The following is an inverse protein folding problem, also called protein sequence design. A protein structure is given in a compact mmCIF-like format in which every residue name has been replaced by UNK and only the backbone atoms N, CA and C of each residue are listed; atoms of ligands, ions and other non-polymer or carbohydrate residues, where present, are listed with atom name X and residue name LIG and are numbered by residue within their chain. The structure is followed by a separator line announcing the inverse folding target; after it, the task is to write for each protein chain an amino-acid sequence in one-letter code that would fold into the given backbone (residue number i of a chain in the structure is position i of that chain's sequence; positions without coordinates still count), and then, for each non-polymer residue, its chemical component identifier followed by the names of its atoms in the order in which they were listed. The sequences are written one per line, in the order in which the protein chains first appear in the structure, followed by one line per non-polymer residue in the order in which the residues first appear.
data_IF_615333510326
#
_entry.id   IF_615333510326
#
_cell.length_a   1.000
_cell.length_b   1.000
_cell.length_c   1.000
_cell.angle_alpha   90.00
_cell.angle_beta   90.00
_cell.angle_gamma   90.00
#
_symmetry.space_group_name_H-M   'P 1'
#
loop_
_entity.id
_entity.type
_entity.pdbx_description
1 polymer ?
#
# COMPACT_ATOMS: atom_id res chain seq x y z
N UNK A 1 -19.84 13.62 14.17
CA UNK A 1 -18.98 13.70 15.55
C UNK A 1 -17.34 14.86 14.42
N UNK A 2 -17.11 15.53 14.83
CA UNK A 2 -15.25 15.93 14.21
C UNK A 2 -14.32 14.97 14.90
N UNK A 3 -13.90 14.82 14.11
CA UNK A 3 -12.88 13.60 14.36
C UNK A 3 -11.72 14.31 15.00
N UNK A 4 -10.85 13.94 15.34
CA UNK A 4 -10.25 14.41 16.87
C UNK A 4 -8.88 14.12 15.63
N UNK A 5 -8.59 13.47 15.24
CA UNK A 5 -7.49 13.53 14.17
C UNK A 5 -7.06 13.85 12.45
N UNK A 6 -6.49 15.35 13.47
CA UNK A 6 -6.65 16.81 12.57
C UNK A 6 -5.27 17.16 13.01
N UNK A 7 -4.28 17.28 12.21
CA UNK A 7 -2.98 18.13 11.84
C UNK A 7 -3.10 19.37 11.19
N UNK A 8 -3.97 20.81 11.67
CA UNK A 8 -4.16 21.91 10.90
C UNK A 8 -2.91 22.67 10.68
N UNK A 9 -1.88 22.66 11.49
CA UNK A 9 -0.69 22.89 10.51
C UNK A 9 -0.02 22.35 9.28
N UNK A 10 -0.31 21.28 9.06
CA UNK A 10 0.23 20.26 7.77
C UNK A 10 -1.14 20.56 6.93
N UNK A 11 -1.81 20.48 7.14
CA UNK A 11 -3.31 21.00 6.20
C UNK A 11 -2.71 22.51 5.56
N UNK A 12 -2.78 23.38 6.35
CA UNK A 12 -2.21 24.94 5.75
C UNK A 12 -0.64 24.92 4.96
N UNK A 13 0.10 24.15 5.51
CA UNK A 13 1.59 24.21 4.98
C UNK A 13 1.27 23.73 3.21
N UNK A 14 0.39 22.73 3.33
CA UNK A 14 0.33 21.70 1.81
C UNK A 14 -0.97 22.70 1.21
N UNK A 15 -1.94 23.04 1.67
CA UNK A 15 -2.38 24.28 0.70
C UNK A 15 -2.10 25.30 0.06
N UNK A 16 -1.11 25.98 1.64
CA UNK A 16 0.13 27.57 1.18
C UNK A 16 0.74 26.73 0.14
N UNK A 17 1.50 25.41 0.15
CA UNK A 17 2.84 25.30 -0.85
C UNK A 17 2.12 24.86 -2.34
N UNK A 18 0.40 24.06 -2.35
CA UNK A 18 0.06 23.85 -3.64
C UNK A 18 -0.58 25.30 -4.13
N UNK A 19 -0.77 26.12 -3.08
CA UNK A 19 -1.22 27.43 -4.01
C UNK A 19 0.29 28.45 -4.80
N UNK A 20 0.91 28.35 -4.01
CA UNK A 20 2.25 28.83 -4.18
C UNK A 20 2.97 28.14 -5.56
N UNK A 21 2.97 26.89 -5.65
CA UNK A 21 3.19 26.03 -6.66
C UNK A 21 2.30 25.30 -6.96
N UNK A 22 1.64 25.36 -7.88
CA UNK A 22 0.57 24.50 -8.23
C UNK A 22 1.05 23.01 -9.10
N UNK A 23 2.30 23.14 -9.61
CA UNK A 23 3.07 22.16 -10.33
C UNK A 23 3.34 20.90 -9.25
N UNK A 24 3.09 21.42 -8.10
CA UNK A 24 2.88 19.89 -7.07
C UNK A 24 1.67 19.39 -7.38
N UNK A 25 0.71 19.25 -7.92
CA UNK A 25 -0.41 18.83 -8.27
C UNK A 25 -0.28 17.70 -9.31
N UNK A 26 0.92 18.00 -10.37
CA UNK A 26 1.42 16.90 -11.60
C UNK A 26 1.72 15.84 -10.94
N UNK A 27 2.29 15.57 -9.75
CA UNK A 27 3.03 14.66 -9.63
C UNK A 27 2.00 13.53 -8.91
N UNK A 28 1.20 13.39 -9.25
CA UNK A 28 0.03 12.16 -9.09
C UNK A 28 0.36 10.86 -8.52
N UNK A 29 1.90 10.56 -9.25
CA UNK A 29 2.15 9.10 -8.42
C UNK A 29 2.40 9.16 -7.52
N UNK A 30 2.95 10.42 -7.09
CA UNK A 30 3.67 10.76 -5.86
C UNK A 30 2.56 10.88 -4.49
N UNK A 31 1.73 12.26 -5.19
CA UNK A 31 0.94 12.67 -4.19
C UNK A 31 -0.65 12.60 -4.48
N UNK A 32 -1.12 11.99 -4.01
CA UNK A 32 -2.13 12.09 -4.12
C UNK A 32 -3.84 12.56 -3.01
N UNK A 33 -4.01 13.63 -3.06
CA UNK A 33 -4.71 14.76 -1.90
C UNK A 33 -6.14 14.59 -2.37
N UNK A 34 -7.20 13.96 -1.85
CA UNK A 34 -8.71 13.74 -1.79
C UNK A 34 -9.01 14.87 -0.75
N UNK A 35 -10.31 14.97 -0.74
CA UNK A 35 -11.64 15.41 0.24
C UNK A 35 -11.46 15.28 1.40
N UNK A 36 -11.19 14.18 1.53
CA UNK A 36 -10.86 13.10 3.08
C UNK A 36 -9.87 14.01 3.67
N UNK A 37 -8.80 14.38 3.27
CA UNK A 37 -7.80 14.93 3.91
C UNK A 37 -8.38 16.34 4.54
N UNK A 38 -9.13 16.80 4.24
CA UNK A 38 -9.97 17.93 4.56
C UNK A 38 -11.09 17.94 5.63
N UNK A 39 -11.09 17.97 6.63
CA UNK A 39 -12.20 17.64 7.39
C UNK A 39 -13.35 19.41 7.35
N UNK A 40 -13.01 20.17 7.70
CA UNK A 40 -13.25 21.29 7.68
C UNK A 40 -13.59 22.20 6.02
N UNK A 41 -14.85 22.20 5.73
CA UNK A 41 -15.42 22.38 4.38
C UNK A 41 -14.63 23.67 3.83
N UNK A 42 -14.40 24.92 5.12
CA UNK A 42 -13.68 25.82 4.10
C UNK A 42 -11.89 24.97 3.57
N UNK A 43 -11.44 24.40 3.99
CA UNK A 43 -10.00 23.73 3.14
C UNK A 43 -10.20 23.32 2.51
N UNK A 44 -11.72 22.11 2.39
CA UNK A 44 -11.99 21.49 0.81
C UNK A 44 -12.02 22.52 -0.63
N UNK A 45 -13.23 23.70 0.53
CA UNK A 45 -13.40 24.50 -0.82
C UNK A 45 -11.72 25.34 -1.16
N UNK A 46 -11.38 25.34 -0.42
CA UNK A 46 -9.93 26.39 -0.92
C UNK A 46 -9.33 25.45 -2.20
N UNK A 47 -8.71 23.78 -1.40
CA UNK A 47 -7.94 23.08 -2.20
C UNK A 47 -8.41 22.90 -3.45
N UNK A 48 -9.71 22.54 -3.36
CA UNK A 48 -10.94 22.05 -4.32
C UNK A 48 -10.89 22.97 -5.45
N UNK A 49 -10.83 24.67 -5.12
CA UNK A 49 -11.04 25.43 -6.45
C UNK A 49 -9.65 25.50 -6.29
N UNK A 50 -8.61 25.58 -6.14
CA UNK A 50 -7.06 25.50 -6.53
C UNK A 50 -6.60 24.48 -7.36
N UNK A 51 -7.25 23.04 -7.17
CA UNK A 51 -7.25 21.94 -7.89
C UNK A 51 -7.88 22.06 -9.26
N UNK A 52 -9.42 22.60 -9.31
CA UNK A 52 -9.74 23.22 -10.58
C UNK A 52 -8.90 23.86 -11.04
N UNK A 53 -8.60 25.34 -10.97
CA UNK A 53 -8.12 25.81 -11.46
C UNK A 53 -6.97 25.41 -12.46
N UNK A 54 -6.02 24.41 -11.33
CA UNK A 54 -4.62 23.76 -11.79
C UNK A 54 -5.39 23.18 -13.11
N UNK A 55 -6.18 21.83 -12.97
CA UNK A 55 -6.83 21.24 -13.74
C UNK A 55 -7.15 21.66 -15.41
N UNK A 56 -8.19 23.41 -15.01
CA UNK A 56 -8.02 24.12 -16.32
C UNK A 56 -7.08 24.48 -16.97
N UNK A 57 -5.67 24.31 -16.55
CA UNK A 57 -4.49 25.06 -17.27
C UNK A 57 -4.42 26.08 -16.86
N UNK A 58 -4.62 26.42 -15.63
CA UNK A 58 -4.17 27.36 -15.04
C UNK A 58 -2.54 27.50 -14.03
N UNK A 59 -1.39 27.65 -14.94
CA UNK A 59 0.03 27.91 -14.34
C UNK A 59 0.32 28.68 -13.24
N UNK A 60 -0.27 29.63 -13.48
CA UNK A 60 -0.52 30.55 -11.19
C UNK A 60 -1.61 30.83 -11.31
N UNK A 61 -1.99 30.17 -10.24
CA UNK A 61 -3.56 30.75 -9.52
C UNK A 61 -3.11 31.93 -8.70
N UNK A 62 -4.18 33.06 -8.77
CA UNK A 62 -4.17 34.07 -8.08
C UNK A 62 -5.37 34.51 -7.09
N UNK A 63 -5.75 35.28 -5.83
CA UNK A 63 -6.56 35.50 -5.17
C UNK A 63 -7.74 35.62 -6.48
N UNK A 64 -7.97 36.58 -7.17
CA UNK A 64 -8.52 36.92 -8.45
C UNK A 64 -8.95 35.89 -8.98
N UNK A 65 -8.64 34.85 -9.73
CA UNK A 65 -9.06 33.48 -10.23
C UNK A 65 -9.45 33.04 -9.22
N UNK A 66 -9.05 32.73 -8.00
CA UNK A 66 -10.20 32.09 -6.98
C UNK A 66 -11.55 32.60 -6.53
N UNK A 67 -11.27 33.93 -6.27
CA UNK A 67 -12.87 35.01 -6.49
C UNK A 67 -13.46 34.73 -7.75
N UNK A 68 -13.15 34.77 -8.87
CA UNK A 68 -13.70 34.81 -10.14
C UNK A 68 -14.30 33.22 -9.92
N UNK A 69 -13.44 32.15 -9.72
CA UNK A 69 -14.13 30.75 -9.71
C UNK A 69 -14.80 30.31 -8.83
N UNK A 70 -15.46 31.33 -7.94
CA UNK A 70 -15.86 30.54 -6.57
C UNK A 70 -17.51 31.75 -6.55
N UNK A 71 -16.78 33.11 -7.37
CA UNK A 71 -18.57 33.81 -7.69
C UNK A 71 -19.43 33.19 -8.40
N UNK A 72 -19.25 32.15 -9.44
CA UNK A 72 -20.32 31.50 -10.05
C UNK A 72 -20.92 29.97 -8.99
N UNK A 73 -20.35 29.86 -7.64
CA UNK A 73 -20.74 28.80 -6.42
C UNK A 73 -20.74 29.61 -5.03
N UNK A 74 -22.06 30.35 -4.79
CA UNK A 74 -22.55 31.12 -4.16
C UNK A 74 -22.74 30.31 -2.68
N UNK A 75 -22.62 29.16 -2.34
CA UNK A 75 -22.64 28.74 -0.78
C UNK A 75 -20.94 28.71 -0.65
N UNK A 76 -19.92 28.39 -1.59
CA UNK A 76 -18.65 28.14 -1.28
C UNK A 76 -17.96 29.57 -1.15
N UNK A 77 -18.70 30.50 -1.93
CA UNK A 77 -17.44 31.77 -2.10
C UNK A 77 -18.37 32.37 -0.65
N UNK A 78 -20.11 32.17 -0.03
CA UNK A 78 -20.21 32.52 1.80
C UNK A 78 -19.40 32.03 2.58
N UNK A 79 -18.89 30.76 2.30
CA UNK A 79 -17.83 30.24 3.34
C UNK A 79 -16.51 30.83 3.32
N UNK A 80 -15.99 30.87 2.13
CA UNK A 80 -14.56 31.59 1.83
C UNK A 80 -14.55 32.93 2.59
N UNK A 81 -15.70 33.81 2.37
CA UNK A 81 -16.08 35.35 2.78
C UNK A 81 -15.49 35.15 4.33
N UNK A 82 -16.78 34.50 4.82
CA UNK A 82 -16.93 34.29 6.15
C UNK A 82 -15.52 33.59 6.55
N UNK A 83 -14.50 32.63 6.12
CA UNK A 83 -13.40 32.53 7.19
C UNK A 83 -12.57 33.82 6.55
N UNK A 84 -12.75 34.57 5.85
CA UNK A 84 -11.53 36.01 5.70
C UNK A 84 -10.62 34.66 4.28
N UNK A 85 -10.84 33.82 3.61
CA UNK A 85 -10.35 33.29 2.32
C UNK A 85 -9.23 34.05 2.08
N UNK A 86 -8.81 35.33 1.47
CA UNK A 86 -8.11 35.96 0.88
C UNK A 86 -6.99 36.31 1.99
N UNK A 87 -7.14 36.27 3.27
CA UNK A 87 -6.47 37.12 4.18
C UNK A 87 -5.49 35.30 4.22
N UNK A 88 -6.28 34.61 4.71
CA UNK A 88 -5.99 33.19 5.31
C UNK A 88 -5.29 32.59 3.97
N UNK A 89 -5.62 32.37 2.66
CA UNK A 89 -4.53 32.11 1.73
C UNK A 89 -2.85 32.99 1.94
N UNK A 90 -2.85 34.26 1.64
CA UNK A 90 -1.67 35.26 1.87
C UNK A 90 -1.02 34.71 2.86
N UNK A 91 -1.63 34.30 4.24
CA UNK A 91 -0.38 34.39 5.22
C UNK A 91 -0.41 32.43 5.50
N UNK A 92 -1.03 31.41 4.59
CA UNK A 92 -0.87 30.16 4.21
C UNK A 92 0.38 30.43 3.03
N UNK A 93 0.32 31.27 1.81
CA UNK A 93 1.80 31.07 1.15
C UNK A 93 2.76 31.70 1.35
N UNK A 94 2.65 32.75 2.59
CA UNK A 94 3.71 33.06 3.12
C UNK A 94 4.67 32.14 4.06
N UNK A 95 3.43 31.32 4.94
CA UNK A 95 4.42 30.55 5.75
C UNK A 95 4.68 29.18 5.21
N UNK A 96 4.42 28.81 3.74
CA UNK A 96 4.50 27.80 2.82
C UNK A 96 5.97 27.55 2.89
N UNK A 97 6.27 26.18 2.91
CA UNK A 97 8.00 25.87 2.99
C UNK A 97 7.70 24.57 2.11
N UNK A 98 7.98 24.53 0.47
CA UNK A 98 7.87 23.64 -0.60
C UNK A 98 9.13 22.76 -0.42
N UNK A 99 10.27 22.75 0.27
CA UNK A 99 11.15 22.50 0.69
C UNK A 99 11.12 21.00 1.70
N UNK A 100 10.28 21.30 2.66
CA UNK A 100 9.21 20.78 3.47
C UNK A 100 7.94 20.07 2.99
N UNK A 101 7.64 19.73 1.89
CA UNK A 101 6.16 19.13 1.37
C UNK A 101 5.84 18.15 1.22
N UNK A 102 6.82 17.38 1.34
CA UNK A 102 6.59 15.66 1.80
C UNK A 102 6.69 15.07 3.05
N UNK A 103 7.46 16.52 4.16
CA UNK A 103 6.78 15.84 5.54
C UNK A 103 5.25 16.00 5.90
N UNK A 104 4.94 17.58 5.41
CA UNK A 104 3.74 18.00 5.83
C UNK A 104 2.42 16.87 5.07
N UNK A 105 2.73 16.29 3.64
CA UNK A 105 1.90 15.58 3.26
C UNK A 105 1.83 14.47 3.89
N UNK A 106 2.46 13.97 3.95
CA UNK A 106 2.95 12.61 4.70
C UNK A 106 1.83 12.43 6.31
N UNK A 107 2.42 13.45 6.98
CA UNK A 107 1.66 13.94 8.26
C UNK A 107 0.52 13.88 7.93
N UNK A 108 -0.42 14.95 7.48
CA UNK A 108 -1.78 14.55 7.02
C UNK A 108 -2.12 13.59 6.36
N UNK A 109 -1.60 12.66 5.48
CA UNK A 109 -2.12 11.61 5.01
C UNK A 109 -2.23 10.38 6.35
N UNK A 110 -1.03 10.84 7.43
CA UNK A 110 -0.99 9.56 8.86
C UNK A 110 -2.42 9.78 9.21
N UNK A 111 -2.61 11.14 9.85
CA UNK A 111 -3.89 11.68 10.15
C UNK A 111 -5.28 11.14 9.42
N UNK A 112 -5.70 11.48 7.70
CA UNK A 112 -6.20 10.89 7.38
C UNK A 112 -6.56 9.43 8.01
N UNK A 113 -5.70 8.61 7.70
CA UNK A 113 -5.56 7.05 7.92
C UNK A 113 -6.25 6.80 8.84
N UNK A 114 -5.80 7.79 10.07
CA UNK A 114 -6.37 7.20 11.34
C UNK A 114 -7.92 7.43 11.50
N UNK A 115 -8.36 8.48 10.82
CA UNK A 115 -9.42 9.03 11.01
C UNK A 115 -10.32 7.73 10.31
N UNK A 116 -9.56 7.20 9.20
CA UNK A 116 -10.42 6.35 8.41
C UNK A 116 -10.68 5.00 9.14
N UNK A 117 -9.59 4.61 9.68
CA UNK A 117 -9.36 3.51 10.85
C UNK A 117 -10.84 3.44 12.08
N UNK A 118 -10.40 5.00 12.51
CA UNK A 118 -11.78 5.21 13.95
C UNK A 118 -12.80 5.25 13.38
N UNK A 119 -13.51 5.66 11.83
CA UNK A 119 -14.99 5.77 11.20
C UNK A 119 -14.86 4.43 10.70
N UNK A 120 -14.55 3.24 11.30
CA UNK A 120 -14.43 1.54 11.19
C UNK A 120 -14.67 1.02 12.52
N UNK A 121 -14.74 1.98 13.54
CA UNK A 121 -14.31 1.59 14.78
C UNK A 121 -13.23 0.82 15.33
N UNK A 122 -12.34 1.24 14.56
CA UNK A 122 -11.04 0.45 15.21
C UNK A 122 -9.93 1.72 16.32
N UNK A 123 -9.75 1.23 17.37
CA UNK A 123 -8.97 1.96 18.17
C UNK A 123 -7.55 1.99 17.86
N UNK A 124 -7.22 3.19 17.42
CA UNK A 124 -5.73 3.48 16.80
C UNK A 124 -5.12 4.64 18.00
N UNK A 125 -5.97 4.92 19.64
CA UNK A 125 -5.36 5.63 20.37
C UNK A 125 -3.48 4.99 20.88
N UNK A 126 -3.84 3.65 20.78
CA UNK A 126 -2.48 3.60 21.05
C UNK A 126 -0.94 3.68 19.63
N UNK A 127 -1.52 3.96 18.84
CA UNK A 127 -0.90 4.58 17.83
C UNK A 127 -0.61 6.19 18.27
N UNK A 128 -1.94 6.76 18.40
CA UNK A 128 -1.84 8.61 18.62
C UNK A 128 -3.10 8.91 18.80
N UNK A 129 -2.96 9.17 20.56
CA UNK A 129 -4.07 9.84 21.12
C UNK A 129 -4.21 11.30 21.59
N UNK A 130 -4.90 12.18 20.96
CA UNK A 130 -5.14 13.40 20.56
C UNK A 130 -5.63 14.05 22.13
N UNK A 131 -6.15 13.25 22.63
CA UNK A 131 -6.82 13.52 24.14
C UNK A 131 -5.83 13.88 25.00
N UNK A 132 -4.81 12.95 24.97
CA UNK A 132 -3.95 12.81 26.12
C UNK A 132 -2.87 14.08 25.98
N UNK A 133 -3.51 14.89 26.89
CA UNK A 133 -2.62 16.28 27.41
C UNK A 133 -2.13 16.28 28.60
N UNK A 134 -2.20 15.40 29.41
CA UNK A 134 -1.12 15.28 30.50
C UNK A 134 -0.21 14.48 30.90
N UNK A 135 -0.28 13.28 29.81
CA UNK A 135 1.12 13.06 29.90
C UNK A 135 2.29 13.16 28.66
N UNK A 136 2.74 14.57 28.85
CA UNK A 136 3.85 14.73 27.62
C UNK A 136 4.61 13.78 27.25
N UNK A 137 5.40 12.71 28.07
CA UNK A 137 6.49 12.04 27.71
C UNK A 137 5.49 10.83 26.63
N UNK A 138 4.39 10.35 27.38
CA UNK A 138 3.71 9.68 26.00
C UNK A 138 3.60 10.44 24.69
N UNK A 139 3.00 11.39 25.10
CA UNK A 139 2.52 12.35 23.61
C UNK A 139 3.75 12.39 23.14
N UNK A 140 5.10 13.15 23.66
CA UNK A 140 5.98 13.24 22.57
C UNK A 140 6.44 11.33 21.88
N UNK A 141 6.63 10.60 22.70
CA UNK A 141 6.73 9.39 22.05
C UNK A 141 5.80 9.13 20.88
N UNK A 142 4.52 9.13 21.01
CA UNK A 142 3.75 9.15 20.23
C UNK A 142 4.17 9.75 18.39
N UNK A 143 4.24 11.02 18.96
CA UNK A 143 4.81 11.86 18.32
C UNK A 143 5.88 11.31 16.99
N UNK A 144 7.06 11.29 17.63
CA UNK A 144 7.75 10.50 17.39
C UNK A 144 8.25 9.18 16.81
N UNK A 145 6.73 8.25 16.86
CA UNK A 145 6.40 7.15 16.55
C UNK A 145 5.66 7.15 15.00
N UNK A 146 4.60 8.63 15.12
CA UNK A 146 4.19 9.25 14.43
C UNK A 146 4.76 9.07 13.20
N UNK A 147 5.60 10.09 13.42
CA UNK A 147 6.76 10.80 12.30
C UNK A 147 7.52 9.77 11.69
N UNK A 148 7.80 8.87 12.74
CA UNK A 148 9.13 7.94 12.17
C UNK A 148 8.49 6.87 11.41
N UNK A 149 7.33 6.51 11.58
CA UNK A 149 6.56 5.24 10.80
C UNK A 149 6.10 5.81 9.29
N UNK A 150 5.83 5.34 8.22
CA UNK A 150 5.62 5.66 6.98
C UNK A 150 3.78 5.12 6.83
N UNK A 151 3.16 5.23 6.10
CA UNK A 151 1.68 5.47 6.04
C UNK A 151 1.18 3.87 5.93
N UNK A 152 2.72 2.88 5.02
CA UNK A 152 2.29 1.53 5.39
C UNK A 152 2.50 0.36 6.47
N UNK A 153 3.47 1.22 7.05
CA UNK A 153 3.77 1.17 8.38
C UNK A 153 2.46 0.97 9.55
N UNK A 154 1.72 2.28 9.60
CA UNK A 154 0.51 2.06 10.05
C UNK A 154 -0.22 1.53 9.69
N UNK A 155 -0.54 0.75 8.47
CA UNK A 155 -1.54 0.30 7.83
C UNK A 155 -1.27 -1.36 8.12
N UNK A 156 -0.03 -1.62 8.66
CA UNK A 156 0.45 -2.85 8.63
C UNK A 156 0.73 -2.94 10.48
N UNK A 157 0.48 -2.04 11.41
CA UNK A 157 0.04 -2.16 12.59
C UNK A 157 -1.58 -2.35 12.73
N UNK A 158 -2.15 -1.57 12.12
CA UNK A 158 -3.74 -2.20 12.21
C UNK A 158 -3.80 -3.99 11.22
N UNK A 159 -3.53 -4.02 10.32
CA UNK A 159 -3.35 -5.72 10.19
C UNK A 159 -2.78 -6.45 10.54
N UNK A 160 -2.14 -6.24 11.10
CA UNK A 160 -1.41 -7.23 12.67
C UNK A 160 -2.35 -7.61 13.13
N UNK A 161 -3.22 -6.35 14.10
CA UNK A 161 -4.33 -6.55 15.45
C UNK A 161 -5.18 -7.23 14.45
N UNK A 162 -5.93 -7.21 13.46
CA UNK A 162 -7.02 -8.05 12.78
C UNK A 162 -6.16 -9.27 12.60
N UNK A 163 -5.52 -9.79 12.05
CA UNK A 163 -4.44 -11.01 12.50
C UNK A 163 -3.90 -11.68 13.10
N UNK A 164 -4.08 -11.07 14.24
CA UNK A 164 -3.51 -10.99 15.66
C UNK A 164 -5.43 -11.87 16.10
N UNK A 165 -6.71 -10.93 15.99
CA UNK A 165 -7.89 -11.51 16.36
C UNK A 165 -7.91 -12.59 15.47
N UNK A 166 -8.18 -12.59 14.46
CA UNK A 166 -8.47 -13.53 13.21
C UNK A 166 -7.51 -15.09 13.87
N UNK A 167 -6.32 -14.86 14.22
CA UNK A 167 -5.97 -16.46 14.73
C UNK A 167 -6.50 -16.85 15.63
N UNK A 168 -6.77 -15.68 17.12
CA UNK A 168 -7.47 -16.52 18.11
C UNK A 168 -9.02 -16.76 18.19
N UNK A 169 -9.71 -16.31 16.81
CA UNK A 169 -10.99 -16.52 17.37
C UNK A 169 -11.67 -16.99 16.09
N UNK A 170 -11.42 -17.12 14.69
CA UNK A 170 -11.45 -17.17 13.99
C UNK A 170 -10.86 -18.50 12.99
N UNK A 171 -9.89 -18.89 13.17
CA UNK A 171 -8.28 -19.53 12.81
C UNK A 171 -8.29 -20.84 13.28
N UNK A 172 -9.31 -21.92 13.47
CA UNK A 172 -8.98 -23.45 13.65
C UNK A 172 -8.04 -24.02 12.63
N UNK A 173 -8.08 -23.46 11.48
CA UNK A 173 -7.45 -24.11 10.27
C UNK A 173 -5.67 -23.75 10.18
N UNK A 174 -4.80 -22.20 10.41
CA UNK A 174 -4.14 -21.86 10.26
C UNK A 174 -3.10 -22.10 11.21
N UNK A 175 -2.68 -23.38 10.64
CA UNK A 175 -1.33 -23.82 12.31
C UNK A 175 -1.61 -24.24 13.34
N UNK A 176 -2.39 -25.29 13.23
CA UNK A 176 -2.38 -25.77 14.51
C UNK A 176 -0.73 -25.95 14.72
N UNK A 177 -0.38 -25.33 16.41
CA UNK A 177 1.05 -25.23 16.74
C UNK A 177 0.79 -26.30 17.27
N UNK A 178 1.96 -27.47 16.37
CA UNK A 178 1.82 -28.55 17.46
C UNK A 178 3.01 -28.45 18.09
N UNK A 179 2.76 -28.71 19.97
CA UNK A 179 3.94 -28.79 20.47
C UNK A 179 4.90 -29.82 19.71
N UNK A 180 5.99 -29.83 19.98
CA UNK A 180 7.49 -30.95 18.94
C UNK A 180 7.16 -31.94 19.39
N UNK A 181 6.54 -32.16 20.61
CA UNK A 181 6.46 -33.58 20.53
C UNK A 181 5.04 -33.90 21.20
N UNK A 182 3.60 -33.35 20.55
CA UNK A 182 2.46 -33.84 20.18
C UNK A 182 2.45 -34.53 18.74
N UNK A 183 1.82 -36.06 18.68
CA UNK A 183 1.71 -36.56 17.53
C UNK A 183 3.28 -36.80 17.27
N UNK A 184 4.07 -36.96 17.87
CA UNK A 184 5.27 -37.78 16.52
C UNK A 184 5.02 -39.09 16.12
N UNK A 185 3.95 -39.86 16.39
CA UNK A 185 3.75 -41.48 15.93
C UNK A 185 3.27 -40.84 14.56
N UNK A 186 1.88 -39.80 14.70
CA UNK A 186 1.18 -39.47 13.39
C UNK A 186 2.38 -38.71 12.28
N UNK A 187 3.39 -38.20 12.77
CA UNK A 187 4.43 -37.62 12.35
C UNK A 187 5.05 -38.74 11.49
N UNK A 188 5.67 -39.72 12.42
CA UNK A 188 6.16 -41.13 11.83
C UNK A 188 5.57 -41.87 11.23
N UNK A 189 4.23 -42.17 11.05
CA UNK A 189 3.07 -42.73 10.03
C UNK A 189 2.69 -41.87 9.18
N UNK A 190 3.16 -40.49 8.69
CA UNK A 190 3.42 -39.45 8.10
C UNK A 190 4.45 -39.70 6.91
N UNK A 191 5.66 -40.01 7.67
CA UNK A 191 7.24 -40.07 6.83
C UNK A 191 7.23 -41.46 6.13
N UNK A 192 6.79 -42.32 7.06
CA UNK A 192 6.29 -43.45 6.54
C UNK A 192 5.48 -43.85 5.37
N UNK A 193 4.34 -42.91 4.93
CA UNK A 193 3.66 -43.14 3.83
C UNK A 193 4.68 -42.65 2.42
N UNK A 194 4.46 -43.60 1.69
CA UNK A 194 5.43 -43.05 0.42
C UNK A 194 5.16 -41.78 0.04
N UNK A 195 6.25 -41.36 -0.04
CA UNK A 195 6.76 -40.18 -0.42
C UNK A 195 5.83 -39.28 -1.66
N UNK A 196 4.82 -38.40 -1.53
CA UNK A 196 4.19 -37.48 -2.81
C UNK A 196 5.02 -37.17 -3.62
N UNK A 197 4.64 -38.11 -4.78
CA UNK A 197 5.71 -37.19 -6.10
C UNK A 197 4.77 -36.02 -6.94
N UNK A 198 5.27 -34.92 -6.74
CA UNK A 198 4.65 -33.50 -7.46
C UNK A 198 4.60 -33.76 -9.22
N UNK A 199 4.24 -32.52 -9.92
CA UNK A 199 4.37 -32.67 -11.04
C UNK A 199 5.90 -32.22 -11.50
N UNK A 200 6.40 -33.10 -12.68
CA UNK A 200 7.75 -32.98 -12.65
C UNK A 200 8.04 -31.87 -13.29
N UNK A 201 9.65 -31.18 -12.88
CA UNK A 201 9.77 -30.00 -13.30
C UNK A 201 11.00 -30.55 -14.51
N UNK A 202 11.24 -29.35 -14.78
CA UNK A 202 12.24 -29.08 -16.14
C UNK A 202 13.37 -29.58 -15.34
N UNK A 203 14.39 -30.46 -16.05
CA UNK A 203 15.71 -30.90 -15.43
C UNK A 203 15.77 -32.12 -14.42
N UNK A 204 16.24 -33.76 -14.88
CA UNK A 204 16.44 -34.67 -13.74
C UNK A 204 16.74 -34.40 -12.66
N UNK A 205 17.79 -33.76 -12.24
CA UNK A 205 18.81 -33.25 -11.54
C UNK A 205 17.39 -33.01 -9.94
N UNK A 206 17.34 -31.59 -10.36
CA UNK A 206 15.79 -30.95 -9.57
C UNK A 206 14.70 -32.20 -9.42
N UNK A 207 14.20 -32.87 -10.31
CA UNK A 207 12.81 -33.52 -10.16
C UNK A 207 13.60 -34.76 -9.02
N UNK A 208 14.60 -35.15 -8.92
CA UNK A 208 15.26 -36.38 -8.00
C UNK A 208 15.93 -35.61 -6.30
N UNK A 209 15.88 -34.38 -6.42
CA UNK A 209 16.16 -33.72 -5.23
C UNK A 209 14.89 -33.30 -4.72
N UNK A 210 14.13 -32.63 -5.57
CA UNK A 210 12.71 -32.09 -5.18
C UNK A 210 11.17 -32.93 -5.28
N UNK A 211 11.71 -34.34 -5.98
CA UNK A 211 10.33 -35.33 -6.27
C UNK A 211 9.38 -34.19 -7.08
N UNK A 212 9.75 -33.57 -7.87
CA UNK A 212 8.90 -32.64 -8.70
C UNK A 212 8.49 -31.16 -8.16
N UNK A 213 7.45 -30.77 -8.12
CA UNK A 213 6.43 -29.47 -7.70
C UNK A 213 5.35 -30.30 -7.52
N UNK A 214 5.71 -30.36 -5.55
CA UNK A 214 4.29 -31.04 -4.96
C UNK A 214 3.53 -29.53 -4.19
N UNK A 215 2.01 -30.13 -4.46
CA UNK A 215 1.33 -29.67 -3.35
C UNK A 215 1.86 -28.63 -1.91
N UNK A 216 1.30 -27.81 -2.02
CA UNK A 216 1.78 -26.48 -0.30
C UNK A 216 3.38 -26.38 -0.15
N UNK A 217 4.19 -26.52 -1.47
CA UNK A 217 5.48 -26.22 -1.02
C UNK A 217 6.02 -25.01 -1.87
N UNK A 218 6.74 -24.51 -1.38
CA UNK A 218 7.49 -23.17 -1.69
C UNK A 218 8.71 -23.77 -2.33
N UNK A 219 8.93 -23.24 -3.39
CA UNK A 219 10.33 -23.40 -4.16
C UNK A 219 11.22 -21.85 -4.40
N UNK A 220 12.23 -21.91 -4.04
CA UNK A 220 12.98 -21.11 -4.28
C UNK A 220 13.85 -20.97 -5.10
N UNK A 221 14.38 -20.53 -6.38
CA UNK A 221 15.54 -20.22 -6.91
C UNK A 221 16.60 -19.07 -7.03
N UNK A 222 17.72 -19.09 -6.27
CA UNK A 222 19.01 -18.02 -6.38
C UNK A 222 19.91 -18.94 -7.27
N UNK A 223 20.23 -17.42 -8.45
CA UNK A 223 21.64 -17.55 -8.65
C UNK A 223 21.64 -15.94 -9.29
N UNK A 224 23.24 -15.89 -9.29
CA UNK A 224 23.73 -14.61 -9.98
C UNK A 224 23.40 -14.26 -11.27
N UNK A 225 22.83 -12.81 -11.64
CA UNK A 225 22.41 -12.50 -13.10
C UNK A 225 23.53 -13.20 -14.00
N UNK A 226 22.49 -13.04 -15.06
CA UNK A 226 23.06 -13.83 -16.65
C UNK A 226 22.84 -15.51 -16.66
N UNK A 227 22.70 -15.90 -15.45
CA UNK A 227 22.94 -17.62 -15.20
C UNK A 227 21.84 -18.67 -15.72
N UNK A 228 20.84 -17.49 -15.91
CA UNK A 228 19.18 -18.04 -16.78
C UNK A 228 18.10 -18.53 -15.61
N UNK A 229 18.01 -18.01 -14.53
CA UNK A 229 16.93 -17.76 -13.21
C UNK A 229 15.51 -18.18 -14.51
N UNK A 230 15.46 -16.88 -14.94
CA UNK A 230 13.60 -16.48 -15.82
C UNK A 230 13.83 -17.91 -16.91
N UNK A 231 14.80 -18.13 -17.83
CA UNK A 231 14.74 -19.30 -18.57
C UNK A 231 14.32 -20.62 -17.98
N UNK A 232 15.00 -20.87 -17.19
CA UNK A 232 14.91 -22.17 -15.82
C UNK A 232 13.61 -22.11 -15.62
N UNK A 233 12.52 -20.81 -14.95
CA UNK A 233 11.37 -20.68 -14.68
C UNK A 233 10.28 -20.90 -15.76
N UNK A 234 10.84 -20.50 -16.64
CA UNK A 234 9.51 -20.53 -17.95
C UNK A 234 10.14 -22.36 -18.40
N UNK A 235 10.82 -22.63 -18.07
CA UNK A 235 10.80 -23.72 -18.97
C UNK A 235 9.82 -24.76 -17.83
N UNK A 236 10.62 -24.91 -16.30
CA UNK A 236 9.39 -25.29 -15.52
C UNK A 236 7.68 -24.97 -15.90
N UNK A 237 7.63 -24.06 -16.34
CA UNK A 237 6.18 -23.28 -16.62
C UNK A 237 5.69 -24.38 -17.95
N UNK A 238 6.53 -24.45 -18.90
CA UNK A 238 6.54 -25.13 -19.72
C UNK A 238 6.11 -26.40 -19.72
N UNK A 239 7.22 -27.30 -18.88
CA UNK A 239 7.16 -28.87 -18.59
C UNK A 239 6.07 -28.84 -17.59
N UNK A 240 5.37 -28.18 -16.51
CA UNK A 240 3.96 -28.31 -16.48
C UNK A 240 2.74 -28.42 -17.08
N UNK A 241 2.99 -27.14 -17.48
CA UNK A 241 1.44 -26.37 -18.43
C UNK A 241 1.28 -27.27 -19.55
N UNK A 242 2.39 -27.51 -20.48
CA UNK A 242 2.43 -28.19 -21.98
C UNK A 242 1.89 -29.65 -21.96
N UNK A 243 0.85 -30.15 -22.86
CA UNK A 243 0.64 -31.36 -23.17
C UNK A 243 1.41 -32.37 -23.52
N UNK A 244 1.97 -31.62 -24.44
CA UNK A 244 3.45 -32.14 -25.12
C UNK A 244 4.93 -31.59 -24.81
N UNK A 245 6.22 -32.22 -25.03
CA UNK A 245 7.39 -31.58 -24.48
C UNK A 245 8.43 -31.99 -25.47
N UNK A 246 9.41 -31.90 -26.34
CA UNK A 246 10.42 -32.42 -27.36
C UNK A 246 11.48 -32.78 -26.73
N UNK A 247 11.54 -34.42 -26.83
CA UNK A 247 13.07 -35.32 -26.80
C UNK A 247 13.78 -35.27 -27.22
N UNK A 248 15.28 -35.08 -27.80
CA UNK A 248 15.80 -35.42 -28.65
C UNK A 248 15.90 -36.37 -29.53
N UNK A 249 15.61 -37.53 -28.66
CA UNK A 249 15.91 -38.96 -29.45
C UNK A 249 14.55 -39.51 -29.94
N UNK A 250 13.19 -38.63 -29.18
CA UNK A 250 11.68 -39.20 -30.08
C UNK A 250 11.12 -37.71 -30.51
N UNK A 251 11.37 -36.84 -30.55
CA UNK A 251 10.87 -35.47 -30.71
C UNK A 251 9.23 -35.17 -30.12
N UNK A 252 8.70 -34.87 -30.35
CA UNK A 252 7.41 -34.42 -29.97
C UNK A 252 6.47 -35.83 -28.73
N UNK A 253 6.56 -35.89 -27.38
CA UNK A 253 6.39 -36.61 -26.90
C UNK A 253 5.01 -36.18 -26.36
N UNK A 254 4.16 -37.03 -25.38
CA UNK A 254 3.16 -36.73 -24.28
C UNK A 254 4.05 -36.39 -23.12
N UNK A 255 3.70 -35.51 -22.40
CA UNK A 255 4.16 -34.89 -21.26
C UNK A 255 3.25 -35.45 -20.21
N UNK A 256 2.20 -36.84 -20.30
CA UNK A 256 1.21 -36.84 -19.28
C UNK A 256 0.86 -36.26 -18.24
N UNK A 257 1.36 -34.64 -18.00
CA UNK A 257 0.39 -34.13 -17.55
C UNK A 257 0.11 -32.37 -18.25
N UNK A 258 -0.61 -31.82 -17.55
CA UNK A 258 -1.11 -30.43 -18.39
C UNK A 258 -1.87 -29.79 -17.38
N UNK A 259 -1.36 -29.45 -16.64
CA UNK A 259 -1.84 -27.99 -15.10
C UNK A 259 -1.81 -26.59 -15.60
N UNK A 260 -2.75 -25.75 -15.51
CA UNK A 260 -2.60 -24.48 -15.47
C UNK A 260 -1.62 -24.19 -14.62
N UNK A 261 -0.86 -23.34 -15.17
CA UNK A 261 -0.17 -22.58 -14.52
C UNK A 261 0.17 -20.97 -15.14
N UNK A 262 0.11 -20.18 -13.74
CA UNK A 262 0.29 -18.33 -13.23
C UNK A 262 1.24 -18.36 -13.43
N UNK A 263 2.14 -17.87 -14.37
CA UNK A 263 3.62 -17.08 -14.65
C UNK A 263 3.73 -15.56 -14.55
N UNK A 264 3.97 -14.93 -13.37
CA UNK A 264 4.09 -13.64 -12.64
C UNK A 264 5.28 -12.78 -13.39
N UNK A 265 5.89 -12.25 -14.25
CA UNK A 265 7.08 -11.93 -14.05
C UNK A 265 7.18 -9.97 -14.02
N UNK A 266 8.07 -9.64 -13.56
CA UNK A 266 8.55 -7.80 -13.53
C UNK A 266 9.25 -7.52 -14.53
N UNK A 267 10.17 -8.20 -15.43
CA UNK A 267 11.73 -8.41 -16.16
C UNK A 267 11.10 -8.52 -17.28
N UNK A 268 9.59 -9.43 -17.47
CA UNK A 268 10.20 -9.23 -19.05
C UNK A 268 8.84 -9.09 -19.66
N UNK A 269 8.76 -8.63 -21.07
CA UNK A 269 7.66 -8.29 -21.62
C UNK A 269 6.70 -9.18 -22.13
N UNK A 270 6.04 -9.39 -22.43
CA UNK A 270 4.70 -10.31 -22.75
C UNK A 270 6.19 -11.60 -24.41
N UNK A 271 6.11 -10.41 -24.90
CA UNK A 271 7.06 -10.88 -26.23
C UNK A 271 8.03 -11.29 -26.28
N UNK A 272 8.92 -11.18 -24.97
CA UNK A 272 10.37 -11.86 -24.31
C UNK A 272 9.92 -12.81 -24.00
N UNK A 273 9.10 -13.38 -22.99
CA UNK A 273 8.74 -14.98 -22.31
C UNK A 273 8.48 -15.84 -23.53
#
# INVERSE_FOLDING_TARGET
MISKYIDTPSIVQVIGCVFKSPQLLDYTDKYTITEDDFQDDFHKIVFGTIYKLHELGAEKITLNSIADYLSSRPKSEAIFIKQKGEEWLLKAEENANTSSFDYYYNRMKKMTLLRAFEKYGIDVKDIYDPDNIIDLKLRQQQEDKLDNTSLEGLAQIIQDKIDDIRATYVDDSWGQAHQAAENIQELIEELEKTPEVGVPLYGSLINTVTRGARLKKFYLRSAPTGIGKSRSMIADTCYIGCNKIYDDAFGWISNGTAEPVLYITTELELTEA
#
